data_IF_216913638835
#
_entry.id   IF_216913638835
#
_cell.length_a   1.000
_cell.length_b   1.000
_cell.length_c   1.000
_cell.angle_alpha   90.00
_cell.angle_beta   90.00
_cell.angle_gamma   90.00
#
_symmetry.space_group_name_H-M   'P 1'
#
loop_
_entity.id
_entity.type
_entity.pdbx_description
1 polymer ?
#
# COMPACT_ATOMS: atom_id res chain seq x y z
N UNK A 1 12.71 -0.53 -55.53
CA UNK A 1 12.66 -0.02 -54.19
C UNK A 1 11.36 0.40 -53.88
N UNK A 2 10.69 0.32 -54.05
CA UNK A 2 9.07 0.33 -53.77
C UNK A 2 8.95 0.01 -52.53
N UNK A 3 8.76 -1.69 -53.04
CA UNK A 3 8.76 -2.79 -51.69
C UNK A 3 9.16 -2.48 -50.31
N UNK A 4 10.64 -2.34 -50.84
CA UNK A 4 11.52 -2.24 -49.34
C UNK A 4 10.83 -0.72 -48.44
N UNK A 5 10.32 -0.22 -49.13
CA UNK A 5 9.71 1.12 -48.41
C UNK A 5 8.51 0.58 -47.71
N UNK A 6 7.50 -0.20 -48.11
CA UNK A 6 6.59 -0.66 -47.79
C UNK A 6 6.78 -1.47 -46.52
N UNK A 7 7.80 -2.45 -46.45
CA UNK A 7 8.34 -3.40 -45.61
C UNK A 7 8.44 -2.40 -44.46
N UNK A 8 9.02 -1.60 -44.74
CA UNK A 8 9.15 -0.23 -43.42
C UNK A 8 8.75 0.24 -42.88
N UNK A 9 7.41 0.97 -43.80
CA UNK A 9 6.62 1.59 -43.38
C UNK A 9 5.47 0.50 -42.14
N UNK A 10 5.35 -0.67 -42.53
CA UNK A 10 4.31 -1.68 -41.82
C UNK A 10 5.42 -2.47 -40.63
N UNK A 11 6.92 -2.36 -40.93
CA UNK A 11 7.64 -2.68 -39.50
C UNK A 11 7.27 -0.90 -38.27
N UNK A 12 7.50 0.19 -38.94
CA UNK A 12 7.17 0.92 -38.19
C UNK A 12 5.73 1.20 -37.36
N UNK A 13 4.97 1.01 -38.42
CA UNK A 13 3.63 0.85 -37.77
C UNK A 13 3.22 -0.23 -36.65
N UNK A 14 3.98 -1.39 -37.41
CA UNK A 14 3.83 -2.67 -36.23
C UNK A 14 4.04 -2.32 -34.67
N UNK A 15 5.64 -1.34 -34.54
CA UNK A 15 6.29 -1.20 -33.44
C UNK A 15 5.52 -0.02 -32.74
N UNK A 16 4.82 1.11 -33.29
CA UNK A 16 4.59 1.85 -32.85
C UNK A 16 2.77 1.38 -32.13
N UNK A 17 2.07 0.19 -33.18
CA UNK A 17 1.06 -0.50 -32.35
C UNK A 17 1.40 -1.55 -30.80
N UNK A 18 2.72 -1.43 -31.03
CA UNK A 18 3.05 -2.30 -29.66
C UNK A 18 3.81 -0.93 -28.62
N UNK A 19 4.06 -0.13 -28.79
CA UNK A 19 4.12 0.92 -28.20
C UNK A 19 2.94 1.73 -27.39
N UNK A 20 1.96 1.46 -28.05
CA UNK A 20 0.37 1.72 -27.17
C UNK A 20 -0.51 0.98 -26.53
N UNK A 21 0.02 -0.45 -26.91
CA UNK A 21 -0.20 -1.56 -25.61
C UNK A 21 0.08 -1.55 -24.55
N UNK A 22 1.46 -0.85 -24.53
CA UNK A 22 2.28 -1.32 -23.26
C UNK A 22 1.90 0.02 -21.93
N UNK A 23 0.78 0.53 -22.24
CA UNK A 23 0.58 2.42 -21.82
C UNK A 23 0.24 2.04 -20.26
N UNK A 24 -0.70 0.89 -19.85
CA UNK A 24 -1.14 1.16 -18.51
C UNK A 24 -1.10 -0.48 -17.72
N UNK A 25 0.20 -1.02 -17.81
CA UNK A 25 0.37 -1.72 -16.53
C UNK A 25 0.73 -0.73 -15.24
N UNK A 26 -0.20 -0.45 -14.57
CA UNK A 26 0.22 0.38 -13.59
C UNK A 26 1.29 -0.31 -12.69
N UNK A 27 2.55 0.54 -12.88
CA UNK A 27 3.72 -0.21 -12.20
C UNK A 27 3.39 -0.07 -10.50
N UNK A 28 3.30 -1.35 -10.41
CA UNK A 28 3.70 -1.25 -8.45
C UNK A 28 4.76 -0.52 -7.85
N UNK A 29 4.03 0.34 -6.95
CA UNK A 29 5.26 1.23 -6.21
C UNK A 29 6.35 -0.01 -6.33
N UNK A 30 7.74 1.06 -5.51
CA UNK A 30 8.77 0.70 -5.59
C UNK A 30 9.03 -0.14 -3.95
N UNK A 31 9.39 -1.37 -4.10
CA UNK A 31 9.26 -2.20 -3.27
C UNK A 31 7.85 -2.31 -1.65
N UNK A 32 6.83 -2.68 -3.66
CA UNK A 32 6.04 -3.55 -2.97
C UNK A 32 6.07 -4.92 -2.09
N UNK A 33 5.60 -4.51 -0.63
CA UNK A 33 5.73 -5.94 0.02
C UNK A 33 4.49 -7.00 -0.13
N UNK A 34 4.96 -7.98 0.48
CA UNK A 34 3.93 -9.54 0.17
C UNK A 34 3.21 -9.90 1.58
N UNK A 35 3.68 -8.61 2.55
CA UNK A 35 2.87 -8.42 3.78
C UNK A 35 3.67 -7.38 4.56
N UNK A 36 3.32 -7.73 6.09
CA UNK A 36 3.70 -6.76 6.87
C UNK A 36 4.55 -7.28 7.99
N UNK A 37 5.27 -7.02 8.49
CA UNK A 37 6.24 -7.29 9.85
C UNK A 37 5.75 -8.77 10.44
N UNK A 38 6.54 -9.54 8.74
CA UNK A 38 6.73 -10.67 8.62
C UNK A 38 5.64 -11.85 8.62
N UNK A 39 4.53 -10.94 8.64
CA UNK A 39 3.15 -11.86 8.63
C UNK A 39 2.90 -11.48 6.67
N UNK A 40 3.18 -12.62 5.84
CA UNK A 40 2.79 -12.48 4.66
C UNK A 40 1.03 -12.28 4.31
N UNK A 41 0.35 -11.39 3.33
CA UNK A 41 -0.88 -11.37 2.80
C UNK A 41 -1.49 -12.68 2.75
N UNK A 42 -3.03 -13.21 2.84
CA UNK A 42 -3.63 -14.03 3.34
C UNK A 42 -3.60 -14.87 4.33
N UNK A 43 -2.33 -14.79 5.26
CA UNK A 43 -2.01 -15.82 6.67
C UNK A 43 -3.36 -15.70 7.41
N UNK A 44 -3.12 -17.05 7.38
CA UNK A 44 -4.45 -17.57 8.61
C UNK A 44 -4.27 -17.24 9.82
N UNK A 45 -5.28 -16.39 10.86
CA UNK A 45 -5.07 -15.99 12.25
C UNK A 45 -4.64 -16.80 13.11
N UNK A 46 -5.26 -18.33 12.86
CA UNK A 46 -4.81 -19.17 13.94
C UNK A 46 -3.39 -19.87 13.84
N UNK A 47 -2.06 -19.45 12.61
CA UNK A 47 -1.15 -20.10 12.27
C UNK A 47 -0.23 -18.85 13.25
N UNK A 48 -1.00 -17.95 13.62
CA UNK A 48 -0.01 -16.74 14.49
C UNK A 48 -0.11 -16.90 16.12
N UNK A 49 1.24 -16.39 16.42
CA UNK A 49 1.21 -16.63 17.71
C UNK A 49 0.87 -14.92 18.44
N UNK A 50 0.53 -14.51 19.44
CA UNK A 50 0.71 -13.13 20.47
C UNK A 50 -0.37 -12.34 19.27
N UNK A 51 -1.53 -12.36 19.25
CA UNK A 51 -2.51 -11.73 18.21
C UNK A 51 -3.62 -12.15 19.38
N UNK A 52 -3.69 -10.61 19.68
CA UNK A 52 -5.07 -10.62 20.71
C UNK A 52 -6.23 -9.87 20.33
N UNK A 53 -7.13 -10.17 20.29
CA UNK A 53 -8.17 -9.71 19.46
C UNK A 53 -8.70 -8.47 20.16
N UNK A 54 -9.27 -7.14 19.21
CA UNK A 54 -9.62 -6.21 19.87
C UNK A 54 -11.19 -5.90 19.60
N UNK A 55 -11.96 -5.91 18.63
CA UNK A 55 -12.68 -5.59 18.05
C UNK A 55 -12.96 -6.24 16.38
N UNK A 56 -14.47 -6.36 15.90
CA UNK A 56 -15.30 -6.58 14.88
C UNK A 56 -15.18 -4.90 14.40
N UNK A 57 -14.29 -4.56 13.12
CA UNK A 57 -14.61 -3.68 12.19
C UNK A 57 -15.83 -2.92 11.53
N UNK A 58 -16.38 -3.95 11.44
CA UNK A 58 -18.07 -3.78 10.77
C UNK A 58 -18.80 -4.76 11.52
N UNK A 59 -19.84 -4.13 11.10
CA UNK A 59 -21.78 -4.74 11.94
C UNK A 59 -21.30 -6.68 11.12
N UNK A 60 -20.87 -6.93 10.13
CA UNK A 60 -21.12 -8.38 9.79
C UNK A 60 -20.27 -9.10 10.98
N UNK A 61 -19.23 -8.84 11.25
CA UNK A 61 -18.04 -9.52 12.20
C UNK A 61 -17.11 -10.54 11.12
N UNK A 62 -17.13 -9.90 9.70
CA UNK A 62 -16.51 -10.92 8.95
C UNK A 62 -14.97 -9.86 8.97
N UNK A 63 -14.85 -8.85 9.21
CA UNK A 63 -13.50 -8.21 9.75
C UNK A 63 -13.02 -8.38 11.04
N UNK A 64 -12.17 -9.20 11.55
CA UNK A 64 -11.98 -8.99 13.03
C UNK A 64 -10.36 -8.17 12.84
N UNK A 65 -10.44 -7.51 14.04
CA UNK A 65 -9.02 -6.68 14.15
C UNK A 65 -8.25 -7.34 15.64
N UNK A 66 -6.91 -7.07 15.19
CA UNK A 66 -5.85 -7.93 16.34
C UNK A 66 -5.01 -6.53 16.65
N UNK A 67 -4.15 -6.63 17.61
CA UNK A 67 -2.96 -6.34 17.78
C UNK A 67 -2.11 -7.79 18.36
N UNK A 68 -1.02 -7.34 17.88
CA UNK A 68 0.22 -8.19 18.33
C UNK A 68 0.86 -7.70 19.67
N UNK A 69 1.18 -8.76 20.45
CA UNK A 69 1.74 -8.42 21.82
C UNK A 69 3.08 -8.17 21.62
N UNK A 70 4.18 -7.16 21.96
CA UNK A 70 5.26 -7.05 21.49
C UNK A 70 5.72 -6.56 20.56
N UNK A 71 4.69 -5.69 19.54
CA UNK A 71 4.87 -5.37 18.34
C UNK A 71 5.52 -3.83 18.23
N UNK A 72 5.71 -3.68 17.09
CA UNK A 72 7.13 -2.69 16.32
C UNK A 72 6.86 -1.14 17.15
N UNK A 73 7.62 -0.38 18.18
CA UNK A 73 7.59 0.91 18.77
C UNK A 73 7.67 1.75 17.60
N UNK A 74 8.37 1.16 16.77
CA UNK A 74 8.96 2.14 15.92
C UNK A 74 9.15 1.79 14.45
N UNK A 75 8.66 2.79 13.25
CA UNK A 75 8.65 2.12 12.13
C UNK A 75 8.90 3.36 11.32
N UNK A 76 9.88 2.93 10.21
CA UNK A 76 10.42 4.44 9.54
C UNK A 76 11.03 4.95 10.32
N UNK A 77 11.24 5.43 11.37
CA UNK A 77 12.48 6.39 12.09
C UNK A 77 10.90 6.82 12.70
N UNK A 78 9.91 6.59 12.72
CA UNK A 78 8.54 7.36 13.20
C UNK A 78 8.05 6.70 14.65
N UNK A 79 7.87 6.93 15.65
CA UNK A 79 6.83 6.23 16.79
C UNK A 79 5.86 5.65 16.47
N UNK A 80 5.13 4.56 16.10
CA UNK A 80 4.05 4.13 16.46
C UNK A 80 3.44 4.03 17.49
N UNK A 81 1.97 4.48 17.65
CA UNK A 81 1.31 4.35 19.04
C UNK A 81 0.04 3.52 18.97
N UNK A 82 -0.02 2.98 18.08
CA UNK A 82 -0.86 1.43 17.87
C UNK A 82 -0.96 0.77 16.49
N UNK A 83 0.10 -0.51 16.08
CA UNK A 83 -0.51 -1.44 14.91
C UNK A 83 -2.22 -1.70 14.86
N UNK A 84 -3.21 -1.96 14.14
CA UNK A 84 -3.76 -2.69 13.99
C UNK A 84 -3.89 -3.65 12.58
N UNK A 85 -4.21 -5.60 12.85
CA UNK A 85 -4.24 -5.91 12.08
C UNK A 85 -6.26 -6.42 11.42
N UNK A 86 -5.81 -5.79 10.24
CA UNK A 86 -7.68 -6.56 9.89
C UNK A 86 -7.54 -8.03 9.09
N UNK A 87 -8.31 -8.90 9.47
CA UNK A 87 -8.10 -10.04 9.33
C UNK A 87 -10.33 -10.53 8.58
N UNK A 88 -10.01 -10.58 7.13
CA UNK A 88 -11.10 -10.81 6.69
C UNK A 88 -11.51 -12.43 6.70
N UNK A 89 -12.17 -13.02 7.17
CA UNK A 89 -12.83 -13.82 7.77
C UNK A 89 -11.25 -15.15 7.70
N UNK A 90 -10.81 -14.35 8.52
CA UNK A 90 -9.66 -15.05 9.23
C UNK A 90 -8.43 -15.23 8.67
N UNK A 91 -8.28 -14.73 7.14
CA UNK A 91 -7.28 -14.07 6.36
C UNK A 91 -6.63 -12.53 6.76
N UNK A 92 -5.41 -12.49 6.82
CA UNK A 92 -4.64 -11.32 6.91
C UNK A 92 -5.07 -10.02 5.80
N UNK A 93 -5.39 -9.59 5.75
CA UNK A 93 -5.66 -8.27 4.33
C UNK A 93 -5.62 -6.92 4.42
N UNK A 94 -5.29 -6.27 5.81
CA UNK A 94 -4.79 -4.73 6.43
C UNK A 94 -4.43 -4.77 7.10
N UNK A 95 -3.23 -3.81 7.27
CA UNK A 95 -2.64 -3.09 8.75
C UNK A 95 -2.62 -1.50 8.60
N UNK A 96 -2.98 -1.40 9.79
CA UNK A 96 -3.38 0.21 10.42
C UNK A 96 -2.22 0.65 11.04
N UNK A 97 -1.30 1.71 11.08
CA UNK A 97 0.26 2.34 11.46
C UNK A 97 -0.75 3.17 12.21
N UNK A 98 -1.03 3.77 13.65
CA UNK A 98 -1.91 4.78 14.11
C UNK A 98 -0.97 5.74 14.47
N UNK A 99 -0.41 7.04 14.60
CA UNK A 99 0.51 7.94 15.39
C UNK A 99 -0.39 8.74 15.62
N UNK A 100 0.32 9.20 16.62
CA UNK A 100 -0.81 10.32 17.73
C UNK A 100 -0.49 11.84 17.23
N UNK A 101 0.65 12.20 16.74
CA UNK A 101 1.80 13.52 16.67
C UNK A 101 1.86 13.85 15.15
N UNK A 102 1.67 14.98 14.97
CA UNK A 102 2.25 15.42 13.67
C UNK A 102 3.89 15.39 13.00
N UNK A 103 5.08 14.97 14.44
CA UNK A 103 6.15 14.79 14.02
C UNK A 103 6.14 13.64 13.63
N UNK A 104 5.78 12.96 14.50
CA UNK A 104 6.05 11.43 13.59
C UNK A 104 5.20 11.04 12.71
N UNK A 105 4.25 11.94 12.29
CA UNK A 105 3.54 11.45 11.22
C UNK A 105 4.67 12.17 9.90
N UNK A 106 5.47 13.53 10.15
CA UNK A 106 6.33 13.83 8.87
C UNK A 106 7.67 12.79 8.74
N UNK A 107 7.91 12.35 9.80
CA UNK A 107 9.05 11.23 9.74
C UNK A 107 8.49 10.29 8.41
N UNK A 108 6.90 10.04 9.18
CA UNK A 108 6.42 8.59 8.45
C UNK A 108 6.23 8.75 7.04
N UNK A 109 5.90 9.61 6.61
CA UNK A 109 5.80 10.35 5.61
C UNK A 109 7.09 10.62 4.55
N UNK A 110 7.93 11.41 5.18
CA UNK A 110 9.44 11.40 4.47
C UNK A 110 9.90 10.25 4.03
N UNK A 111 10.07 8.95 5.34
CA UNK A 111 10.12 7.89 4.97
C UNK A 111 9.54 7.32 3.87
N UNK A 112 8.18 7.12 3.98
CA UNK A 112 7.40 6.45 3.23
C UNK A 112 7.79 7.00 1.80
N UNK A 113 8.42 8.53 1.37
CA UNK A 113 8.59 9.19 -0.04
C UNK A 113 9.92 8.42 -0.45
N UNK A 114 10.76 8.38 0.17
CA UNK A 114 12.26 7.88 0.53
C UNK A 114 12.16 6.68 -0.63
N UNK A 115 11.50 5.39 0.13
CA UNK A 115 11.22 4.46 -0.23
C UNK A 115 10.29 3.90 -1.30
N UNK A 116 9.11 4.58 -1.23
CA UNK A 116 8.40 4.00 -2.01
C UNK A 116 7.60 4.98 -3.26
N UNK A 117 8.83 6.27 -3.03
CA UNK A 117 8.59 7.25 -4.37
C UNK A 117 7.61 8.62 -4.16
N UNK A 118 7.96 9.37 -4.39
CA UNK A 118 6.97 10.96 -3.68
C UNK A 118 5.59 10.58 -4.13
N UNK A 119 4.73 11.10 -3.75
CA UNK A 119 3.19 11.31 -4.32
C UNK A 119 2.82 12.59 -4.50
N UNK A 120 2.07 12.74 -5.07
CA UNK A 120 1.20 14.20 -4.82
C UNK A 120 0.28 14.04 -3.78
N UNK A 121 -0.26 15.37 -2.86
CA UNK A 121 -2.03 14.97 -2.02
C UNK A 121 -2.82 14.60 -3.24
N UNK A 122 -3.95 13.66 -2.76
CA UNK A 122 -5.27 13.64 -3.53
C UNK A 122 -5.82 14.72 -3.88
N UNK A 123 -6.15 16.11 -2.55
CA UNK A 123 -6.34 17.46 -2.59
C UNK A 123 -5.36 18.50 -1.91
N UNK A 124 -5.43 19.74 -2.16
CA UNK A 124 -4.80 20.60 -1.28
C UNK A 124 -5.44 20.65 0.13
N UNK A 125 -6.46 20.02 0.58
CA UNK A 125 -7.25 20.27 1.85
C UNK A 125 -6.73 18.88 2.38
N UNK A 126 -7.09 17.56 1.92
CA UNK A 126 -6.65 16.34 2.49
C UNK A 126 -4.94 15.80 1.95
N UNK A 127 -4.22 15.71 3.22
CA UNK A 127 -3.51 15.36 2.67
C UNK A 127 -3.30 13.86 3.56
N UNK A 128 -3.91 12.94 1.59
CA UNK A 128 -3.91 11.80 1.62
C UNK A 128 -2.89 11.24 0.37
N UNK A 129 -1.83 10.11 0.77
CA UNK A 129 -1.02 10.03 -0.30
C UNK A 129 -1.68 8.60 -0.86
N UNK A 130 -1.44 7.97 -2.24
CA UNK A 130 -1.92 6.64 -2.37
C UNK A 130 -0.80 5.92 -2.97
N UNK A 131 -0.58 4.86 -2.94
CA UNK A 131 0.57 3.93 -3.54
C UNK A 131 0.09 2.97 -3.88
N UNK A 132 -0.84 3.03 -4.93
CA UNK A 132 -0.94 1.52 -5.84
C UNK A 132 -0.32 0.42 -6.34
N UNK A 133 -0.27 -0.55 -5.85
CA UNK A 133 0.53 -1.75 -5.88
C UNK A 133 0.02 -2.84 -6.72
N UNK A 134 0.66 -3.99 -7.48
CA UNK A 134 -0.02 -5.17 -7.92
C UNK A 134 -1.04 -6.10 -6.83
N UNK A 135 -0.13 -6.19 -5.78
CA UNK A 135 -0.83 -7.09 -4.67
C UNK A 135 -1.67 -6.19 -3.50
N UNK A 136 -1.17 -4.71 -3.36
CA UNK A 136 -1.56 -3.99 -1.97
C UNK A 136 -1.46 -2.55 -2.45
N UNK A 137 -2.27 -1.39 -0.96
CA UNK A 137 -2.50 -0.80 -1.16
C UNK A 137 -1.83 -0.01 -0.12
N UNK A 138 -1.31 1.07 -0.36
CA UNK A 138 -0.94 1.48 1.01
C UNK A 138 -1.25 3.16 0.42
N UNK A 139 -2.30 3.28 2.19
CA UNK A 139 -2.43 4.67 2.40
C UNK A 139 -1.99 5.56 2.86
N UNK A 140 -1.30 6.70 3.20
CA UNK A 140 -0.76 7.59 4.19
C UNK A 140 -2.18 8.90 4.20
N UNK A 141 -2.44 9.08 5.20
CA UNK A 141 -3.34 10.28 5.20
C UNK A 141 -3.82 11.07 6.67
N UNK A 142 -3.54 12.10 6.71
CA UNK A 142 -3.50 12.78 7.99
C UNK A 142 -5.23 13.24 8.73
N UNK A 143 -5.05 12.56 10.00
CA UNK A 143 -6.61 13.09 10.54
C UNK A 143 -7.29 13.78 11.08
N UNK A 144 -6.13 14.90 10.84
CA UNK A 144 -6.86 16.14 11.80
C UNK A 144 -7.65 16.80 10.72
N UNK A 145 -8.45 16.36 9.96
CA UNK A 145 -9.99 17.01 9.33
C UNK A 145 -11.11 16.08 9.67
N UNK A 146 -11.06 15.66 11.17
CA UNK A 146 -12.42 15.17 11.03
C UNK A 146 -12.27 15.39 12.92
N UNK A 147 -12.90 16.89 13.11
CA UNK A 147 -13.26 16.85 14.49
C UNK A 147 -14.36 18.02 14.51
#
# INVERSE_FOLDING_TARGET
>A
MKEKKVYLFILAISTCLICIFFREYGLAFINEGDGFNNIKWETEINTLKDMEYLFNRDASGDIKVYKRVDDLEIFGGARIDRIEYDFFRGRFVSVKLKIKDLYNFVILKNFLFKEYGPKEPFSDIVERYVWNGDKSKMVLYSNYEIS
#
